data_IF_403452654128
#
_entry.id   IF_403452654128
#
_cell.length_a   1.000
_cell.length_b   1.000
_cell.length_c   1.000
_cell.angle_alpha   90.00
_cell.angle_beta   90.00
_cell.angle_gamma   90.00
#
_symmetry.space_group_name_H-M   'P 1'
#
loop_
_entity.id
_entity.type
_entity.pdbx_description
1 polymer ?
#
# COMPACT_ATOMS: atom_id res chain seq x y z
N UNK A 1 22.84 -6.02 14.52
CA UNK A 1 22.26 -6.03 13.44
C UNK A 1 21.45 -5.61 13.04
N UNK A 2 21.41 -4.28 12.40
CA UNK A 2 20.02 -3.48 12.06
C UNK A 2 19.26 -4.28 10.75
N UNK A 3 18.53 -5.38 11.17
CA UNK A 3 17.03 -5.62 10.11
C UNK A 3 16.40 -4.73 9.46
N UNK A 4 16.69 -4.32 8.59
CA UNK A 4 15.86 -3.39 7.92
C UNK A 4 14.84 -3.86 7.71
N UNK A 5 13.74 -3.72 9.23
CA UNK A 5 12.31 -2.60 9.12
C UNK A 5 11.84 -1.34 8.36
N UNK A 6 12.70 -1.14 7.29
CA UNK A 6 12.61 0.12 6.63
C UNK A 6 11.15 -0.48 5.41
N UNK A 7 10.15 0.20 6.07
CA UNK A 7 8.98 0.76 5.08
C UNK A 7 9.32 1.56 4.15
N UNK A 8 9.13 1.35 2.93
CA UNK A 8 9.63 2.83 2.11
C UNK A 8 8.02 2.87 1.38
N UNK A 9 8.02 4.47 0.90
CA UNK A 9 6.83 5.12 0.90
C UNK A 9 7.29 5.23 -0.86
N UNK A 10 6.17 4.28 -1.52
CA UNK A 10 6.74 4.24 -2.92
C UNK A 10 5.90 5.63 -3.77
N UNK A 11 6.19 6.56 -3.23
CA UNK A 11 5.43 8.02 -4.49
C UNK A 11 5.37 7.62 -5.71
N UNK A 12 6.08 7.14 -6.50
CA UNK A 12 6.16 7.19 -7.73
C UNK A 12 5.18 5.96 -8.20
N UNK A 13 4.79 4.67 -7.55
CA UNK A 13 4.20 4.03 -8.02
C UNK A 13 2.37 4.45 -7.05
N UNK A 14 2.15 5.51 -6.07
CA UNK A 14 1.46 5.69 -5.77
C UNK A 14 0.37 6.89 -6.60
N UNK A 15 1.68 7.71 -7.07
CA UNK A 15 1.41 8.59 -8.63
C UNK A 15 0.89 8.05 -10.09
N UNK A 16 2.20 7.28 -9.83
CA UNK A 16 1.26 6.09 -11.26
C UNK A 16 -0.32 5.52 -11.10
N UNK A 17 -0.55 5.27 -9.87
CA UNK A 17 -1.78 4.48 -9.65
C UNK A 17 -2.78 5.64 -9.40
N UNK A 18 -2.33 6.37 -8.89
CA UNK A 18 -3.48 7.96 -8.93
C UNK A 18 -4.38 8.42 -10.25
N UNK A 19 -3.32 8.00 -11.70
CA UNK A 19 -3.64 8.66 -13.13
C UNK A 19 -4.34 7.07 -13.57
N UNK A 20 -5.04 6.06 -12.75
CA UNK A 20 -5.62 4.95 -13.55
C UNK A 20 -6.80 5.50 -13.28
N UNK A 21 -7.98 5.58 -14.16
CA UNK A 21 -9.69 5.63 -14.38
C UNK A 21 -10.14 4.96 -13.29
N UNK A 22 -11.11 5.88 -12.50
CA UNK A 22 -11.86 5.04 -11.39
C UNK A 22 -10.81 5.16 -9.98
N UNK A 23 -9.41 5.53 -10.11
CA UNK A 23 -8.87 5.79 -8.61
C UNK A 23 -8.63 7.36 -8.18
N UNK A 24 -9.15 7.23 -7.15
CA UNK A 24 -8.98 8.77 -6.61
C UNK A 24 -8.07 8.97 -5.56
N UNK A 25 -7.29 8.22 -4.90
CA UNK A 25 -6.15 8.52 -4.17
C UNK A 25 -5.43 6.57 -4.10
N UNK A 26 -4.35 7.13 -4.30
CA UNK A 26 -3.32 5.66 -4.20
C UNK A 26 -2.00 6.47 -2.78
N UNK A 27 -1.49 4.89 -1.93
CA UNK A 27 -0.45 5.24 -1.58
C UNK A 27 -0.33 3.93 -1.12
N UNK A 28 1.64 3.78 -1.52
CA UNK A 28 2.17 2.47 -1.46
C UNK A 28 3.27 2.46 -1.04
N UNK A 29 3.05 1.21 0.17
CA UNK A 29 4.49 0.62 1.25
C UNK A 29 4.61 -0.18 0.23
N UNK A 30 6.34 -0.47 0.29
CA UNK A 30 6.99 -1.36 0.15
C UNK A 30 8.13 -1.56 1.12
N UNK A 31 7.84 -3.07 1.62
CA UNK A 31 8.78 -3.50 2.66
C UNK A 31 9.37 -5.12 1.97
N UNK A 32 10.74 -5.18 2.49
CA UNK A 32 11.58 -6.16 1.81
C UNK A 32 10.47 -6.88 0.41
N UNK A 33 10.15 -7.43 -0.26
CA UNK A 33 9.40 -7.61 -1.59
C UNK A 33 7.61 -7.85 -1.80
N UNK A 34 7.37 -7.21 -0.98
CA UNK A 34 5.90 -7.08 -1.34
C UNK A 34 5.68 -5.55 -0.86
N UNK A 35 4.35 -5.37 -1.73
CA UNK A 35 3.94 -4.28 -1.96
C UNK A 35 2.36 -3.88 -1.19
N UNK A 36 2.03 -3.02 -0.86
CA UNK A 36 0.92 -2.33 0.09
C UNK A 36 0.49 -1.33 -0.21
N UNK A 37 -0.57 -1.57 -1.07
CA UNK A 37 -1.33 -0.55 -1.93
C UNK A 37 -2.94 0.32 -1.41
N UNK A 38 -2.66 1.20 -0.66
CA UNK A 38 -4.19 1.27 0.30
C UNK A 38 -4.66 2.33 -1.24
N UNK A 39 -5.75 1.77 -1.56
CA UNK A 39 -6.39 2.56 -2.77
C UNK A 39 -7.75 3.29 -2.05
N UNK A 40 -7.77 4.39 -2.55
CA UNK A 40 -9.28 4.74 -2.72
C UNK A 40 -9.81 5.22 -3.99
N UNK A 41 -10.75 4.37 -4.41
CA UNK A 41 -11.67 4.31 -6.07
C UNK A 41 -12.97 4.85 -5.74
N UNK A 42 -13.17 5.67 -6.56
CA UNK A 42 -14.72 6.81 -7.05
C UNK A 42 -15.72 5.51 -8.13
N UNK A 43 -15.45 4.64 -7.59
CA UNK A 43 -16.59 3.33 -8.46
C UNK A 43 -17.91 3.67 -7.51
N UNK A 44 -19.03 3.59 -8.45
CA UNK A 44 -20.39 3.45 -7.83
C UNK A 44 -20.30 2.82 -7.12
N UNK A 45 -19.86 1.63 -6.55
CA UNK A 45 -19.97 0.97 -5.39
C UNK A 45 -19.05 1.00 -4.43
N UNK A 46 -17.94 1.99 -4.33
CA UNK A 46 -17.03 1.90 -3.70
C UNK A 46 -16.02 0.80 -3.43
N UNK A 47 -15.81 0.37 -4.71
CA UNK A 47 -15.06 -1.46 -4.36
C UNK A 47 -14.09 -1.63 -5.64
N UNK A 48 -13.02 -2.68 -5.22
CA UNK A 48 -12.04 -2.40 -5.41
C UNK A 48 -12.43 -3.64 -6.78
N UNK A 49 -12.13 -3.55 -8.44
CA UNK A 49 -12.93 -4.45 -9.55
C UNK A 49 -11.73 -5.22 -9.61
N UNK A 50 -11.65 -6.51 -9.87
CA UNK A 50 -10.37 -7.39 -9.92
C UNK A 50 -9.39 -6.60 -11.52
N UNK A 51 -10.23 -6.16 -12.43
CA UNK A 51 -9.56 -5.60 -13.58
C UNK A 51 -9.17 -4.11 -13.21
N UNK A 52 -9.28 -3.39 -11.79
CA UNK A 52 -8.69 -2.18 -11.54
C UNK A 52 -7.26 -3.06 -10.43
N UNK A 53 -7.47 -3.70 -9.80
CA UNK A 53 -6.69 -4.46 -8.61
C UNK A 53 -5.77 -4.93 -9.68
N UNK A 54 -6.01 -5.48 -10.62
CA UNK A 54 -4.79 -5.70 -11.87
C UNK A 54 -4.01 -4.85 -12.58
N UNK A 55 -4.69 -3.57 -12.96
CA UNK A 55 -4.07 -2.43 -13.36
C UNK A 55 -2.90 -2.01 -12.36
N UNK A 56 -3.60 -1.95 -11.45
CA UNK A 56 -2.50 -1.36 -9.74
C UNK A 56 -1.47 -2.25 -9.82
N UNK A 57 -1.58 -3.55 -9.56
CA UNK A 57 -0.29 -4.14 -9.27
C UNK A 57 0.70 -3.94 -10.03
N UNK A 58 0.35 -3.85 -11.83
CA UNK A 58 1.22 -4.13 -12.86
C UNK A 58 1.97 -2.86 -12.76
N UNK A 59 0.98 -1.28 -12.26
CA UNK A 59 1.86 -0.24 -12.29
C UNK A 59 3.02 0.01 -11.10
N UNK A 60 2.72 -1.14 -10.13
CA UNK A 60 3.82 -1.28 -8.96
C UNK A 60 4.82 -2.23 -9.43
N UNK A 61 4.85 -2.96 -9.90
CA UNK A 61 5.55 -3.93 -10.26
C UNK A 61 6.36 -3.51 -11.64
N UNK A 62 5.81 -2.40 -12.33
CA UNK A 62 6.43 -1.31 -13.72
C UNK A 62 7.48 -0.74 -13.02
N UNK A 63 7.04 -0.24 -11.44
CA UNK A 63 8.23 0.98 -11.02
C UNK A 63 8.49 0.15 -10.45
N UNK A 64 9.00 -1.28 -9.85
CA UNK A 64 10.08 -1.69 -8.93
C UNK A 64 9.56 -3.52 -9.26
N UNK A 65 10.77 -3.76 -10.61
CA UNK A 65 10.98 -5.17 -10.31
C UNK A 65 11.52 -6.30 -9.45
N UNK A 66 11.52 -5.41 -8.35
CA UNK A 66 11.88 -6.57 -6.98
C UNK A 66 10.80 -6.99 -6.01
N UNK A 67 9.91 -6.13 -6.25
CA UNK A 67 8.32 -6.39 -5.34
C UNK A 67 7.48 -7.74 -6.12
N UNK A 68 7.79 -8.87 -5.23
CA UNK A 68 6.97 -9.99 -6.00
C UNK A 68 5.18 -9.96 -5.47
N UNK A 69 4.99 -9.50 -4.23
CA UNK A 69 3.76 -9.73 -4.07
C UNK A 69 3.53 -8.46 -3.86
N UNK A 70 1.42 -7.89 -4.58
CA UNK A 70 1.03 -6.69 -4.77
C UNK A 70 -0.22 -6.77 -3.37
N UNK A 71 -0.44 -6.36 -2.62
CA UNK A 71 -1.49 -6.50 -2.03
C UNK A 71 -2.27 -5.23 -2.08
N UNK A 72 -3.07 -5.06 -2.58
CA UNK A 72 -4.31 -3.84 -3.06
C UNK A 72 -5.40 -3.99 -1.67
N UNK A 73 -5.58 -3.06 -1.04
CA UNK A 73 -6.94 -3.00 -0.40
C UNK A 73 -7.74 -1.35 0.00
N UNK A 74 -8.77 -1.43 -0.49
CA UNK A 74 -9.49 -0.28 -0.03
C UNK A 74 -10.48 -0.48 1.27
N UNK A 75 -10.32 -1.09 1.86
CA UNK A 75 -10.61 -0.84 3.35
C UNK A 75 -10.22 0.04 3.97
N UNK A 76 -11.20 0.53 4.77
CA UNK A 76 -10.78 2.01 5.08
C UNK A 76 -9.82 1.93 6.52
N UNK A 77 -10.07 0.86 7.31
CA UNK A 77 -9.00 0.86 8.31
C UNK A 77 -7.31 0.85 7.61
N UNK A 78 -7.65 0.26 6.47
CA UNK A 78 -5.81 -0.21 6.10
C UNK A 78 -5.78 1.20 5.07
N UNK A 79 -6.57 1.96 4.30
CA UNK A 79 -6.26 3.18 3.91
C UNK A 79 -5.73 4.27 4.93
N UNK A 80 -6.75 4.04 6.10
CA UNK A 80 -6.26 5.39 7.12
C UNK A 80 -4.97 5.01 7.77
N UNK A 81 -4.96 3.80 8.18
CA UNK A 81 -3.29 3.61 8.61
C UNK A 81 -2.12 3.82 7.49
N UNK A 82 -2.52 3.64 6.54
CA UNK A 82 -1.37 3.81 5.25
C UNK A 82 -1.29 5.32 5.24
N UNK A 83 -1.75 6.08 5.03
CA UNK A 83 -2.52 8.02 5.43
C UNK A 83 -2.07 8.21 6.51
N UNK A 84 -2.20 8.35 7.23
CA UNK A 84 -1.27 8.66 8.65
C UNK A 84 -0.08 8.29 8.57
N UNK A 85 0.39 7.49 8.53
CA UNK A 85 1.71 6.65 8.37
C UNK A 85 3.19 7.53 7.07
N UNK A 86 1.97 8.44 6.28
CA UNK A 86 2.72 8.69 4.84
C UNK A 86 3.00 10.28 5.39
N UNK A 87 2.08 10.34 6.51
CA UNK A 87 1.87 12.01 6.88
C UNK A 87 2.67 12.07 7.76
N UNK A 88 2.91 11.26 8.55
CA UNK A 88 3.64 11.18 10.22
C UNK A 88 4.93 11.88 9.76
N UNK A 89 5.53 10.65 9.04
CA UNK A 89 6.87 10.82 8.05
C UNK A 89 6.94 11.76 7.05
N UNK A 90 6.27 12.20 6.24
CA UNK A 90 6.24 14.01 5.46
C UNK A 90 6.43 14.98 6.33
N UNK A 91 5.69 14.57 7.74
CA UNK A 91 5.84 15.89 8.58
C UNK A 91 7.29 15.68 9.99
N UNK A 92 8.26 14.62 9.74
CA UNK A 92 9.53 14.45 10.34
C UNK A 92 8.63 13.62 11.78
N UNK A 93 7.92 13.00 11.96
CA UNK A 93 7.34 12.48 13.23
C UNK A 93 8.15 11.16 13.59
N UNK A 94 7.94 11.13 14.46
CA UNK A 94 8.64 9.26 14.83
C UNK A 94 7.43 8.35 14.70
N UNK A 95 7.78 7.45 14.00
CA UNK A 95 6.51 6.71 13.34
C UNK A 95 6.91 4.91 14.32
N UNK A 96 7.90 5.52 15.31
CA UNK A 96 8.36 3.48 15.89
C UNK A 96 7.30 3.25 16.27
N UNK A 97 7.08 1.72 16.42
CA UNK A 97 5.74 0.71 16.42
C UNK A 97 4.79 0.21 15.20
N UNK A 98 5.12 1.75 14.36
CA UNK A 98 3.78 1.54 12.88
C UNK A 98 4.01 0.08 12.51
N UNK A 99 5.06 0.06 12.24
CA UNK A 99 5.10 -1.41 11.68
C UNK A 99 4.77 -2.15 12.07
N UNK A 100 4.81 -2.81 13.43
CA UNK A 100 4.27 -4.04 14.29
C UNK A 100 2.40 -4.14 13.83
N UNK A 101 2.45 -2.77 14.53
CA UNK A 101 0.94 -2.55 14.02
C UNK A 101 0.24 -3.03 12.43
N UNK A 102 1.00 -2.13 11.67
CA UNK A 102 0.82 -2.48 10.24
C UNK A 102 0.94 -4.29 9.63
N UNK A 103 2.03 -4.65 10.55
CA UNK A 103 2.09 -6.17 10.44
C UNK A 103 0.90 -6.89 11.13
N UNK A 104 0.84 -6.55 12.16
CA UNK A 104 -0.29 -7.21 12.75
C UNK A 104 -1.91 -7.28 11.83
N UNK A 105 -1.88 -5.93 11.42
CA UNK A 105 -3.08 -5.33 10.41
C UNK A 105 -3.18 -6.29 9.43
N UNK A 106 -2.27 -6.52 8.39
CA UNK A 106 -1.70 -7.06 7.30
C UNK A 106 -1.82 -8.61 7.63
N UNK A 107 -1.35 -8.91 8.95
CA UNK A 107 -1.66 -10.41 9.20
C UNK A 107 -3.14 -11.11 8.95
N UNK A 108 -3.77 -10.44 9.78
CA UNK A 108 -5.18 -10.53 9.74
C UNK A 108 -5.90 -10.06 8.29
N UNK A 109 -5.74 -9.30 7.83
CA UNK A 109 -6.46 -8.92 6.15
C UNK A 109 -6.12 -10.04 5.36
N UNK A 110 -4.83 -10.23 5.02
CA UNK A 110 -4.05 -11.08 4.20
C UNK A 110 -3.64 -11.89 4.93
N UNK A 111 -4.00 -13.02 4.98
CA UNK A 111 -3.28 -14.58 6.13
C UNK A 111 -2.52 -14.80 5.08
N UNK A 112 -1.42 -15.25 4.71
CA UNK A 112 -0.74 -16.19 4.10
C UNK A 112 -1.28 -17.90 4.22
N UNK A 113 -1.64 -18.13 3.24
CA UNK A 113 -1.98 -19.82 3.64
C UNK A 113 0.09 -20.24 3.76
N UNK A 114 -0.17 -20.87 4.55
CA UNK A 114 1.20 -21.81 5.23
C UNK A 114 1.25 -23.20 3.96
#
# INVERSE_FOLDING_TARGET
>A
MNTDNRIQIANQAAEKIAKVNGVRQANVLVTQRNAYVAAVVNTNQGKLTPELEGQIAKQVRATDPNIQNVYVSTNPEFVDRINTYVTDVGQGKPVAGFFEEFNTMVQRMFPTPR
#
